data_IF_638918567271
#
_entry.id   IF_638918567271
#
_cell.length_a   1.000
_cell.length_b   1.000
_cell.length_c   1.000
_cell.angle_alpha   90.00
_cell.angle_beta   90.00
_cell.angle_gamma   90.00
#
_symmetry.space_group_name_H-M   'P 1'
#
loop_
_entity.id
_entity.type
_entity.pdbx_description
1 polymer ?
#
# COMPACT_ATOMS: atom_id res chain seq x y z
N UNK A 1 7.67 25.17 7.44
CA UNK A 1 8.23 25.00 6.99
C UNK A 1 7.81 24.76 5.52
N UNK A 2 9.00 24.92 4.74
CA UNK A 2 8.88 25.11 3.41
C UNK A 2 8.09 24.33 2.24
N UNK A 3 7.06 24.96 1.67
CA UNK A 3 6.84 24.35 0.40
C UNK A 3 7.91 24.28 -0.79
N UNK A 4 8.58 22.99 -0.86
CA UNK A 4 9.41 22.15 -1.71
C UNK A 4 8.23 22.29 -3.04
N UNK A 5 9.21 23.13 -4.12
CA UNK A 5 8.66 23.18 -5.75
C UNK A 5 8.62 21.56 -5.88
N UNK A 6 6.87 21.58 -6.04
CA UNK A 6 6.47 20.04 -6.95
C UNK A 6 6.91 20.63 -8.33
N UNK A 7 7.86 19.59 -8.66
CA UNK A 7 9.09 19.58 -9.65
C UNK A 7 8.05 18.10 -10.16
N UNK A 8 7.23 18.15 -11.55
CA UNK A 8 6.48 17.52 -11.66
C UNK A 8 7.33 15.56 -11.91
N UNK A 9 8.81 15.98 -11.84
CA UNK A 9 9.44 14.59 -11.67
C UNK A 9 9.92 14.50 -10.50
N UNK A 10 9.83 14.92 -8.88
CA UNK A 10 9.71 14.97 -7.50
C UNK A 10 8.05 14.35 -7.41
N UNK A 11 7.08 15.10 -7.65
CA UNK A 11 5.64 14.21 -7.58
C UNK A 11 5.66 13.00 -8.04
N UNK A 12 6.14 13.16 -9.53
CA UNK A 12 5.67 11.35 -9.81
C UNK A 12 6.46 10.22 -9.36
N UNK A 13 7.78 10.15 -8.54
CA UNK A 13 8.92 9.60 -7.87
C UNK A 13 7.70 9.26 -6.46
N UNK A 14 7.14 10.33 -6.00
CA UNK A 14 6.42 10.41 -4.52
C UNK A 14 5.17 8.99 -4.84
N UNK A 15 4.52 9.64 -5.92
CA UNK A 15 3.39 8.66 -6.21
C UNK A 15 3.42 7.02 -6.60
N UNK A 16 4.99 6.90 -6.92
CA UNK A 16 5.37 5.52 -7.66
C UNK A 16 5.79 5.09 -6.77
N UNK A 17 5.73 5.33 -5.38
CA UNK A 17 5.92 4.59 -4.00
C UNK A 17 4.87 4.07 -3.39
N UNK A 18 4.90 2.47 -2.90
CA UNK A 18 3.98 1.55 -2.66
C UNK A 18 4.24 1.85 -0.83
N UNK A 19 3.21 2.07 0.18
CA UNK A 19 3.67 1.41 1.42
C UNK A 19 3.67 0.32 1.28
N UNK A 20 4.71 -0.15 1.87
CA UNK A 20 5.48 -1.81 1.71
C UNK A 20 5.39 -2.00 3.65
N UNK A 21 5.00 -2.81 4.09
CA UNK A 21 5.29 -3.59 5.31
C UNK A 21 6.22 -4.76 5.54
N UNK A 22 7.61 -4.93 5.90
CA UNK A 22 8.41 -6.32 6.08
C UNK A 22 9.25 -5.68 7.26
N UNK A 23 9.97 -6.63 7.29
CA UNK A 23 11.06 -6.69 7.93
C UNK A 23 12.23 -6.02 7.65
N UNK A 24 12.82 -5.09 8.05
CA UNK A 24 14.05 -4.25 7.63
C UNK A 24 15.87 -5.48 8.00
N UNK A 25 16.51 -4.93 7.91
CA UNK A 25 17.69 -5.75 7.36
C UNK A 25 18.26 -5.74 9.19
N UNK A 26 18.25 -5.10 10.19
CA UNK A 26 18.08 -5.07 11.41
C UNK A 26 16.90 -5.97 12.28
N UNK A 27 16.34 -6.78 11.75
CA UNK A 27 15.35 -7.89 12.33
C UNK A 27 14.09 -6.81 12.84
N UNK A 28 13.92 -5.54 13.36
CA UNK A 28 12.51 -4.99 13.63
C UNK A 28 11.57 -4.62 11.84
N UNK A 29 10.70 -4.95 12.41
CA UNK A 29 9.00 -4.92 11.56
C UNK A 29 8.51 -3.53 11.58
N UNK A 30 8.90 -3.30 9.87
CA UNK A 30 8.28 -1.56 10.07
C UNK A 30 7.78 -1.34 8.79
N UNK A 31 7.09 -0.33 8.32
CA UNK A 31 6.97 0.72 6.96
C UNK A 31 7.73 1.26 6.40
N UNK A 32 8.78 0.46 5.43
CA UNK A 32 9.36 1.14 4.57
C UNK A 32 8.95 2.82 4.16
N UNK A 33 9.83 3.33 4.38
CA UNK A 33 9.63 5.01 4.42
C UNK A 33 10.22 5.43 3.07
N UNK A 34 10.76 4.59 1.90
CA UNK A 34 10.78 4.81 0.51
C UNK A 34 10.97 3.57 -0.37
N UNK A 35 11.22 3.63 -1.56
CA UNK A 35 11.39 2.49 -2.55
C UNK A 35 12.79 1.83 -2.34
N UNK A 36 13.50 2.43 -1.64
CA UNK A 36 14.75 1.96 -1.17
C UNK A 36 14.72 0.86 -0.45
N UNK A 37 14.29 1.21 0.81
CA UNK A 37 14.03 0.31 1.93
C UNK A 37 12.57 -0.54 1.53
N UNK A 38 12.43 -0.81 0.80
CA UNK A 38 10.67 -1.64 0.30
C UNK A 38 11.14 -2.18 -0.48
N UNK A 39 12.42 -2.46 -1.36
CA UNK A 39 13.33 -2.84 -1.76
C UNK A 39 14.55 -4.02 -1.16
N UNK A 40 14.78 -3.79 -0.10
CA UNK A 40 15.47 -4.25 1.04
C UNK A 40 15.11 -4.94 1.68
N UNK A 41 13.39 -4.94 2.28
CA UNK A 41 12.78 -5.85 3.11
C UNK A 41 12.94 -7.14 1.92
N UNK A 42 13.19 -7.31 0.85
CA UNK A 42 13.53 -8.70 0.11
C UNK A 42 12.36 -9.26 0.11
N UNK A 43 12.03 -10.83 0.43
CA UNK A 43 10.98 -11.97 0.73
C UNK A 43 9.47 -11.09 1.19
N UNK A 44 9.86 -10.25 2.07
CA UNK A 44 8.71 -9.77 3.04
C UNK A 44 8.20 -8.55 3.41
N UNK A 45 8.48 -8.35 1.85
CA UNK A 45 7.80 -6.74 1.62
C UNK A 45 6.35 -7.05 1.45
N UNK A 46 5.42 -7.03 2.21
CA UNK A 46 4.02 -6.88 1.85
C UNK A 46 3.49 -5.70 1.62
N UNK A 47 3.13 -5.21 0.64
CA UNK A 47 1.73 -4.06 0.00
C UNK A 47 0.99 -4.20 0.56
N UNK A 48 1.11 -3.08 1.51
CA UNK A 48 -0.32 -2.70 2.43
C UNK A 48 -1.39 -2.02 1.56
N UNK A 49 -1.13 -1.04 1.19
CA UNK A 49 -1.93 -0.47 -0.04
C UNK A 49 -2.79 -1.79 -0.83
N UNK A 50 -2.30 -2.54 -1.39
CA UNK A 50 -3.06 -3.33 -2.09
C UNK A 50 -3.66 -4.34 -1.63
N UNK A 51 -3.13 -4.95 -0.83
CA UNK A 51 -3.68 -5.86 0.30
C UNK A 51 -5.31 -5.03 0.72
N UNK A 52 -4.71 -4.02 1.16
CA UNK A 52 -6.06 -3.38 1.61
C UNK A 52 -7.48 -3.33 0.50
N UNK A 53 -6.76 -2.80 -0.61
CA UNK A 53 -7.88 -2.50 -2.14
C UNK A 53 -8.43 -4.05 -1.88
N UNK A 54 -7.99 -5.30 -2.18
CA UNK A 54 -7.99 -5.87 -2.61
C UNK A 54 -9.00 -6.82 -1.50
N UNK A 55 -8.71 -6.99 -0.42
CA UNK A 55 -9.88 -7.12 0.77
C UNK A 55 -10.88 -6.11 1.12
N UNK A 56 -11.04 -5.24 1.15
CA UNK A 56 -12.07 -4.12 0.79
C UNK A 56 -12.89 -4.09 -0.39
N UNK A 57 -12.55 -4.40 -1.87
CA UNK A 57 -13.22 -4.60 -3.10
C UNK A 57 -14.28 -5.96 -2.88
N UNK A 58 -13.11 -7.14 -2.17
CA UNK A 58 -13.68 -8.24 -2.02
C UNK A 58 -14.85 -8.68 -0.87
N UNK A 59 -14.59 -8.09 -0.14
CA UNK A 59 -15.66 -7.96 1.02
C UNK A 59 -17.17 -7.16 0.33
N UNK A 60 -16.76 -5.57 -0.23
CA UNK A 60 -17.81 -5.34 -1.05
C UNK A 60 -18.22 -5.66 -2.27
N UNK A 61 -17.44 -6.96 -2.60
CA UNK A 61 -18.23 -7.75 -3.66
C UNK A 61 -19.19 -8.31 -2.92
N UNK A 62 -18.79 -9.50 -1.67
CA UNK A 62 -19.37 -10.40 -1.24
C UNK A 62 -20.89 -9.76 -0.64
N UNK A 63 -20.68 -8.55 -0.04
CA UNK A 63 -21.44 -8.00 0.62
C UNK A 63 -22.74 -7.40 -0.55
N UNK A 64 -22.58 -6.68 -1.33
CA UNK A 64 -23.46 -6.24 -2.69
C UNK A 64 -24.35 -7.66 -3.06
N UNK A 65 -23.65 -8.78 -3.31
CA UNK A 65 -24.58 -9.90 -3.96
C UNK A 65 -25.22 -10.75 -3.02
N UNK A 66 -24.63 -10.10 -0.96
CA UNK A 66 -25.42 -10.89 -0.25
C UNK A 66 -26.76 -10.72 0.01
N UNK A 67 -26.67 -8.40 -0.44
CA UNK A 67 -27.82 -7.92 -0.21
C UNK A 67 -28.34 -8.50 -1.30
N UNK A 68 -28.18 -8.09 -2.37
CA UNK A 68 -29.37 -8.43 -3.41
C UNK A 68 -29.94 -9.82 -3.14
N UNK A 69 -29.01 -11.16 -2.94
CA UNK A 69 -29.69 -12.20 -2.93
C UNK A 69 -30.91 -12.70 -1.21
N UNK A 70 -30.56 -12.02 -0.11
CA UNK A 70 -31.67 -11.47 0.85
C UNK A 70 -32.69 -10.70 0.67
N UNK A 71 -32.97 -9.69 -0.30
CA UNK A 71 -33.43 -9.23 -0.91
C UNK A 71 -34.73 -9.02 -1.64
N UNK A 72 -34.21 -10.49 -2.64
CA UNK A 72 -34.76 -10.99 -3.27
C UNK A 72 -36.31 -12.16 -2.56
#
# INVERSE_FOLDING_TARGET
MASEKLTSTGYIKHHLQNLTFGQHSDGTWGLAHGAHEAKEMGFWAIHVDTMFWSVLLGALFLWLFRKAAVRA
#
